data_IF_003914464083
#
_entry.id   IF_003914464083
#
_cell.length_a   1.000
_cell.length_b   1.000
_cell.length_c   1.000
_cell.angle_alpha   90.00
_cell.angle_beta   90.00
_cell.angle_gamma   90.00
#
_symmetry.space_group_name_H-M   'P 1'
#
loop_
_entity.id
_entity.type
_entity.pdbx_description
1 polymer ?
#
# COMPACT_ATOMS: atom_id res chain seq x y z
N UNK A 1 -20.93 -6.15 1.66
CA UNK A 1 -20.22 -7.53 1.25
C UNK A 1 -19.44 -7.36 0.32
N UNK A 2 -19.07 -6.41 -0.41
CA UNK A 2 -18.00 -5.73 -0.77
C UNK A 2 -16.77 -5.25 0.87
N UNK A 3 -17.34 -4.62 1.41
CA UNK A 3 -15.95 -4.09 2.29
C UNK A 3 -16.05 -5.25 3.47
N UNK A 4 -16.62 -6.18 3.14
CA UNK A 4 -16.04 -7.62 3.89
C UNK A 4 -14.81 -8.10 2.95
N UNK A 5 -14.67 -8.05 1.86
CA UNK A 5 -13.55 -7.70 0.67
C UNK A 5 -12.20 -7.60 1.11
N UNK A 6 -12.23 -6.01 1.57
CA UNK A 6 -10.94 -5.19 1.94
C UNK A 6 -10.28 -5.25 3.47
N UNK A 7 -11.49 -5.66 4.15
CA UNK A 7 -11.68 -5.98 5.92
C UNK A 7 -9.80 -6.62 5.88
N UNK A 8 -9.96 -8.18 5.37
CA UNK A 8 -9.02 -9.17 5.71
C UNK A 8 -7.30 -8.66 5.46
N UNK A 9 -7.73 -7.66 4.54
CA UNK A 9 -5.57 -7.62 4.02
C UNK A 9 -5.45 -8.83 3.51
N UNK A 10 -6.26 -9.80 3.01
CA UNK A 10 -6.08 -11.34 2.95
C UNK A 10 -5.26 -11.62 1.49
N UNK A 11 -6.24 -10.79 0.32
CA UNK A 11 -5.46 -10.32 -1.13
C UNK A 11 -3.53 -10.14 -0.77
N UNK A 12 -2.93 -9.26 0.18
CA UNK A 12 -1.98 -8.92 0.25
C UNK A 12 -0.95 -10.27 0.80
N UNK A 13 -1.54 -11.25 1.46
CA UNK A 13 -0.42 -12.35 1.50
C UNK A 13 -1.05 -13.95 0.86
N UNK A 14 -1.43 -13.45 -0.31
CA UNK A 14 -1.72 -14.66 -1.04
C UNK A 14 -0.42 -14.61 -2.06
N UNK A 15 -0.09 -16.04 -1.95
CA UNK A 15 1.13 -16.43 -3.08
C UNK A 15 1.14 -15.78 -4.63
N UNK A 16 0.06 -15.38 -4.88
CA UNK A 16 -0.52 -15.26 -6.49
C UNK A 16 0.63 -13.00 -6.22
N UNK A 17 -0.16 -12.61 -5.00
CA UNK A 17 0.18 -11.25 -4.71
C UNK A 17 1.85 -10.98 -4.75
N UNK A 18 2.13 -11.94 -4.33
CA UNK A 18 3.67 -11.76 -3.82
C UNK A 18 4.62 -12.15 -5.20
N UNK A 19 3.56 -13.06 -6.41
CA UNK A 19 4.32 -13.47 -7.55
C UNK A 19 3.97 -12.06 -8.24
N UNK A 20 2.93 -11.68 -8.20
CA UNK A 20 3.04 -10.60 -8.51
C UNK A 20 4.18 -9.47 -8.65
N UNK A 21 4.68 -8.84 -7.65
CA UNK A 21 5.62 -8.31 -7.18
C UNK A 21 7.10 -8.63 -7.73
N UNK A 22 7.15 -9.93 -8.01
CA UNK A 22 8.30 -10.45 -8.85
C UNK A 22 8.14 -10.62 -9.96
N UNK A 23 7.20 -10.47 -10.82
CA UNK A 23 7.10 -10.59 -11.89
C UNK A 23 6.93 -9.72 -13.04
N UNK A 24 7.15 -9.02 -13.94
CA UNK A 24 7.05 -7.78 -14.52
C UNK A 24 5.51 -8.06 -15.43
N UNK A 25 4.94 -6.61 -14.82
CA UNK A 25 3.40 -6.85 -15.54
C UNK A 25 3.40 -6.73 -16.60
N UNK A 26 2.11 -7.80 -17.21
CA UNK A 26 2.08 -7.49 -18.51
C UNK A 26 1.51 -5.94 -19.06
N UNK A 27 1.66 -5.37 -19.93
CA UNK A 27 1.16 -3.81 -20.36
C UNK A 27 -0.56 -4.32 -20.87
N UNK A 28 -1.10 -4.92 -20.63
CA UNK A 28 -2.61 -5.42 -20.86
C UNK A 28 -3.48 -5.70 -19.62
N UNK A 29 -4.39 -6.22 -19.89
CA UNK A 29 -5.43 -6.63 -19.08
C UNK A 29 -4.99 -8.02 -19.47
N UNK A 30 -4.99 -9.32 -18.29
CA UNK A 30 -4.82 -10.28 -18.40
C UNK A 30 -5.75 -11.52 -17.68
N UNK A 31 -6.12 -12.50 -18.22
CA UNK A 31 -6.80 -13.46 -17.23
C UNK A 31 -6.22 -13.99 -16.08
N UNK A 32 -6.29 -14.09 -15.31
CA UNK A 32 -5.91 -14.84 -14.09
C UNK A 32 -5.34 -15.69 -13.92
N UNK A 33 -5.82 -17.29 -14.91
CA UNK A 33 -5.59 -18.66 -14.96
C UNK A 33 -4.58 -18.50 -16.09
N UNK A 34 -4.46 -17.34 -17.05
CA UNK A 34 -3.38 -17.67 -17.96
C UNK A 34 -1.88 -16.99 -17.61
N UNK A 35 -2.29 -16.11 -16.36
CA UNK A 35 -0.86 -15.50 -15.72
C UNK A 35 -0.91 -15.80 -14.46
N UNK A 36 -1.36 -16.59 -13.59
CA UNK A 36 -0.76 -17.39 -12.39
C UNK A 36 -0.36 -18.43 -12.46
N UNK A 37 0.55 -19.37 -11.82
CA UNK A 37 0.65 -20.68 -11.73
C UNK A 37 -0.87 -21.33 -11.22
N UNK A 38 -1.19 -22.96 -11.87
CA UNK A 38 -2.11 -23.44 -11.74
C UNK A 38 -2.25 -23.63 -10.25
N UNK A 39 -0.78 -23.60 -9.54
CA UNK A 39 -0.68 -24.18 -8.10
C UNK A 39 -0.97 -23.00 -7.16
N UNK A 40 -0.53 -21.53 -7.64
CA UNK A 40 -0.98 -20.31 -6.96
C UNK A 40 -2.25 -19.83 -6.62
N UNK A 41 -3.09 -20.22 -7.90
CA UNK A 41 -4.43 -20.08 -7.73
C UNK A 41 -5.36 -21.27 -7.30
N UNK A 42 -4.71 -22.70 -7.16
CA UNK A 42 -5.30 -23.37 -6.13
C UNK A 42 -4.96 -23.45 -4.75
N UNK A 43 -3.77 -22.88 -4.04
CA UNK A 43 -3.04 -22.67 -3.05
C UNK A 43 -4.14 -21.45 -2.30
N UNK A 44 -4.94 -20.59 -3.14
CA UNK A 44 -5.43 -18.98 -2.57
C UNK A 44 -6.89 -19.13 -2.00
N UNK A 45 -6.44 -18.98 -0.55
CA UNK A 45 -7.11 -19.25 0.31
C UNK A 45 -8.12 -18.22 0.47
N UNK A 46 -8.10 -17.01 -0.36
CA UNK A 46 -9.36 -15.83 -0.54
C UNK A 46 -9.89 -16.34 -1.53
N UNK A 47 -9.43 -17.20 -2.80
CA UNK A 47 -10.29 -17.55 -3.76
C UNK A 47 -11.69 -18.93 -2.99
N UNK A 48 -10.74 -19.63 -2.31
CA UNK A 48 -11.46 -20.53 -2.35
C UNK A 48 -12.71 -20.31 -0.76
N UNK A 49 -12.35 -19.69 0.00
CA UNK A 49 -13.07 -19.54 0.81
C UNK A 49 -14.08 -18.28 1.23
N UNK A 50 -13.94 -17.63 0.03
CA UNK A 50 -14.30 -15.93 -0.16
C UNK A 50 -15.16 -16.17 -1.18
N UNK A 51 -14.56 -16.00 -2.31
CA UNK A 51 -15.17 -15.60 -3.87
C UNK A 51 -16.05 -16.82 -4.23
N UNK A 52 -15.59 -18.01 -3.98
CA UNK A 52 -15.89 -19.32 -5.09
C UNK A 52 -17.25 -19.48 -4.45
N UNK A 53 -17.35 -19.25 -3.02
CA UNK A 53 -18.71 -19.88 -2.30
C UNK A 53 -20.03 -18.73 -3.17
N UNK A 54 -19.32 -17.54 -3.17
CA UNK A 54 -20.29 -16.32 -3.92
C UNK A 54 -20.72 -16.33 -5.68
N UNK A 55 -20.46 -17.70 -5.87
CA UNK A 55 -19.81 -17.96 -7.75
C UNK A 55 -18.93 -16.94 -8.65
N UNK A 56 -18.31 -16.22 -7.84
CA UNK A 56 -16.87 -15.97 -8.44
C UNK A 56 -15.72 -17.03 -8.74
N UNK A 57 -16.08 -17.03 -10.09
CA UNK A 57 -14.22 -17.95 -10.63
C UNK A 57 -13.43 -17.44 -10.93
N UNK A 58 -13.26 -17.20 -11.81
CA UNK A 58 -11.91 -15.82 -12.83
C UNK A 58 -12.17 -14.77 -12.48
N UNK A 59 -10.47 -14.13 -12.71
CA UNK A 59 -10.54 -12.40 -12.76
C UNK A 59 -9.44 -12.10 -14.19
N UNK A 60 -10.41 -11.03 -14.48
CA UNK A 60 -9.46 -10.31 -15.64
C UNK A 60 -8.62 -9.09 -14.60
N UNK A 61 -7.44 -8.63 -14.85
CA UNK A 61 -6.46 -7.96 -14.03
C UNK A 61 -5.82 -6.94 -14.54
N UNK A 62 -5.77 -5.49 -14.75
CA UNK A 62 -4.48 -5.43 -14.93
C UNK A 62 -3.52 -4.57 -13.74
N UNK A 63 -2.36 -4.53 -13.92
CA UNK A 63 -1.98 -3.69 -13.23
C UNK A 63 -0.78 -2.80 -13.54
N UNK A 64 -0.70 -1.41 -13.58
CA UNK A 64 0.08 -0.21 -13.90
C UNK A 64 1.29 0.19 -11.97
N UNK A 65 1.93 0.12 -12.99
CA UNK A 65 3.33 0.87 -12.05
C UNK A 65 3.54 1.93 -12.20
N UNK A 66 3.28 2.84 -11.21
CA UNK A 66 3.29 4.43 -11.20
C UNK A 66 4.65 4.87 -11.13
N UNK A 67 5.30 5.71 -11.91
CA UNK A 67 6.72 6.31 -11.64
C UNK A 67 7.29 7.00 -9.57
N UNK A 68 5.78 7.20 -9.16
CA UNK A 68 5.64 7.73 -7.79
C UNK A 68 6.25 5.79 -6.86
N UNK A 69 5.79 5.15 -7.41
CA UNK A 69 6.29 3.84 -6.94
C UNK A 69 5.32 3.40 -6.29
N UNK A 70 3.68 3.86 -6.29
CA UNK A 70 2.50 3.19 -6.02
C UNK A 70 2.22 2.06 -7.21
N UNK A 71 1.45 1.17 -7.04
CA UNK A 71 0.89 0.02 -8.13
C UNK A 71 -0.85 0.23 -7.79
N UNK A 72 -1.43 0.76 -9.27
CA UNK A 72 -2.51 0.70 -9.64
C UNK A 72 -3.58 -0.66 -9.65
N UNK A 73 -3.96 -1.67 -9.01
CA UNK A 73 -4.46 -2.48 -9.78
C UNK A 73 -5.78 -2.87 -10.45
N UNK A 74 -6.53 -2.86 -10.57
CA UNK A 74 -7.40 -2.99 -11.47
C UNK A 74 -8.24 -4.27 -11.57
N UNK A 75 -8.84 -5.04 -11.30
CA UNK A 75 -9.38 -6.36 -10.92
C UNK A 75 -10.39 -6.08 -11.60
N UNK A 76 -11.50 -6.95 -12.39
CA UNK A 76 -12.98 -7.51 -13.16
C UNK A 76 -13.16 -8.72 -12.39
N UNK A 77 -13.91 -9.31 -11.97
CA UNK A 77 -14.21 -10.49 -11.17
C UNK A 77 -15.49 -11.02 -12.35
N UNK A 78 -14.88 -12.44 -12.45
CA UNK A 78 -16.28 -13.58 -13.72
C UNK A 78 -16.59 -14.54 -12.72
N UNK A 79 -18.10 -14.68 -13.12
CA UNK A 79 -19.08 -15.90 -12.58
C UNK A 79 -18.22 -17.17 -13.30
N UNK A 80 -18.52 -18.58 -12.35
CA UNK A 80 -17.80 -19.20 -12.38
C UNK A 80 -18.25 -20.45 -13.64
N UNK A 81 -19.72 -19.93 -14.11
CA UNK A 81 -20.03 -20.09 -15.30
C UNK A 81 -20.17 -19.61 -16.06
N UNK A 82 -19.02 -18.82 -16.39
CA UNK A 82 -19.14 -17.28 -17.54
C UNK A 82 -17.39 -16.71 -17.26
N UNK A 83 -16.29 -18.23 -16.48
CA UNK A 83 -15.20 -17.40 -16.10
C UNK A 83 -14.37 -17.23 -17.07
N UNK A 84 -13.84 -17.83 -17.80
CA UNK A 84 -12.86 -17.40 -19.04
C UNK A 84 -13.58 -16.32 -20.31
N UNK A 85 -12.79 -14.97 -20.27
CA UNK A 85 -13.22 -14.06 -21.32
C UNK A 85 -12.93 -14.65 -22.63
N UNK A 86 -13.62 -13.92 -22.94
CA UNK A 86 -13.64 -13.83 -24.92
C UNK A 86 -12.17 -12.77 -25.25
N UNK A 87 -11.55 -13.44 -26.49
CA UNK A 87 -10.50 -12.28 -26.87
C UNK A 87 -11.13 -10.65 -26.69
N UNK A 88 -12.48 -10.66 -27.18
CA UNK A 88 -13.12 -9.27 -27.90
C UNK A 88 -13.53 -8.46 -26.17
N UNK A 89 -13.80 -9.27 -25.24
CA UNK A 89 -13.48 -8.98 -23.63
C UNK A 89 -12.64 -8.27 -23.28
N UNK A 90 -11.87 -9.07 -23.90
CA UNK A 90 -9.92 -8.50 -23.39
C UNK A 90 -10.07 -7.02 -23.98
N UNK A 91 -10.09 -7.23 -25.26
CA UNK A 91 -9.89 -6.19 -26.24
C UNK A 91 -10.20 -4.87 -26.01
N UNK A 92 -11.38 -4.70 -25.62
CA UNK A 92 -12.51 -4.14 -24.63
C UNK A 92 -11.77 -3.53 -23.37
N UNK A 93 -11.81 -4.30 -22.21
CA UNK A 93 -10.41 -4.05 -21.31
C UNK A 93 -9.36 -3.05 -21.39
N UNK A 94 -8.27 -3.76 -22.46
CA UNK A 94 -7.11 -3.46 -22.73
C UNK A 94 -7.77 -1.97 -23.27
N UNK A 95 -8.38 -0.99 -24.21
CA UNK A 95 -8.86 0.09 -24.53
C UNK A 95 -9.36 0.73 -23.62
N UNK A 96 -9.18 0.74 -22.56
CA UNK A 96 -9.74 1.44 -21.78
C UNK A 96 -8.47 1.46 -20.80
N UNK A 97 -7.52 0.75 -20.72
CA UNK A 97 -6.24 0.70 -19.91
C UNK A 97 -5.43 1.80 -19.82
N UNK A 98 -5.33 2.60 -20.83
CA UNK A 98 -4.67 4.02 -21.10
C UNK A 98 -5.31 5.05 -20.27
N UNK A 99 -6.39 4.74 -20.20
CA UNK A 99 -7.35 6.03 -19.69
C UNK A 99 -7.31 5.23 -18.25
N UNK A 100 -7.00 4.36 -17.81
CA UNK A 100 -6.88 4.10 -16.18
C UNK A 100 -5.47 4.48 -15.48
N UNK A 101 -4.56 4.21 -16.31
CA UNK A 101 -3.30 4.51 -16.25
C UNK A 101 -3.07 6.39 -15.88
N UNK A 102 -4.04 7.12 -16.61
CA UNK A 102 -3.31 8.30 -16.43
C UNK A 102 -4.67 8.97 -15.17
N UNK A 103 -5.91 8.35 -14.89
CA UNK A 103 -6.64 8.50 -13.78
C UNK A 103 -5.67 8.13 -12.57
N UNK A 104 -5.17 7.11 -12.38
CA UNK A 104 -4.21 6.45 -11.58
C UNK A 104 -3.00 7.42 -11.23
N UNK A 105 -2.48 8.01 -12.33
CA UNK A 105 -1.66 8.92 -12.73
C UNK A 105 -2.28 10.04 -11.43
N UNK A 106 -2.64 10.69 -11.97
CA UNK A 106 -3.70 11.43 -10.95
C UNK A 106 -4.28 11.87 -10.01
N UNK A 107 -5.02 10.50 -9.68
CA UNK A 107 -4.87 10.57 -8.42
C UNK A 107 -3.49 10.40 -7.10
N UNK A 108 -2.72 9.54 -7.77
CA UNK A 108 -1.15 9.02 -7.28
C UNK A 108 -0.77 11.09 -6.62
N UNK A 109 -0.82 11.69 -7.63
CA UNK A 109 -0.20 13.20 -7.60
C UNK A 109 -0.86 13.97 -6.39
N UNK A 110 -2.44 14.14 -6.65
CA UNK A 110 -3.20 13.89 -5.47
C UNK A 110 -2.58 13.96 -4.21
N UNK A 111 -2.69 13.02 -4.13
CA UNK A 111 -2.48 11.98 -2.67
C UNK A 111 -0.85 12.42 -2.18
N UNK A 112 0.28 12.54 -3.26
CA UNK A 112 1.14 13.32 -3.03
C UNK A 112 0.93 14.63 -2.55
N UNK A 113 0.42 15.81 -3.33
CA UNK A 113 0.02 17.08 -2.80
C UNK A 113 -0.63 17.28 -1.49
N UNK A 114 -1.69 16.42 -1.25
CA UNK A 114 -2.63 16.08 0.44
C UNK A 114 -0.93 16.21 1.36
N UNK A 115 -0.29 15.13 0.65
CA UNK A 115 1.29 15.25 1.76
C UNK A 115 1.65 16.00 2.56
N UNK A 116 2.09 16.51 1.09
CA UNK A 116 2.70 17.92 1.29
C UNK A 116 2.19 18.86 2.07
N UNK A 117 1.15 19.41 1.56
CA UNK A 117 0.26 20.49 2.33
C UNK A 117 -0.20 20.06 3.49
N UNK A 118 -0.19 18.83 3.96
CA UNK A 118 -0.42 17.95 5.62
C UNK A 118 1.45 18.49 6.57
N UNK A 119 2.11 18.07 5.65
CA UNK A 119 3.61 18.56 6.48
C UNK A 119 3.98 20.03 6.72
N UNK A 120 3.38 20.95 5.60
CA UNK A 120 3.34 22.43 5.52
C UNK A 120 2.45 23.15 6.76
N UNK A 121 1.55 22.67 7.17
CA UNK A 121 0.51 22.50 8.08
C UNK A 121 1.17 22.09 9.51
N UNK A 122 1.99 21.47 9.73
CA UNK A 122 2.52 20.81 10.68
C UNK A 122 3.74 21.92 11.05
N UNK A 123 4.40 22.50 9.95
CA UNK A 123 5.31 23.54 9.76
C UNK A 123 5.20 24.28 10.15
N UNK A 124 3.76 25.53 10.11
CA UNK A 124 3.26 26.85 10.24
C UNK A 124 2.90 26.31 11.64
N UNK A 125 2.69 25.45 12.26
CA UNK A 125 2.20 25.30 13.84
C UNK A 125 3.62 25.04 14.77
N UNK A 126 4.93 24.75 13.95
CA UNK A 126 6.07 24.64 14.68
C UNK A 126 6.23 23.39 14.65
N UNK A 127 5.63 22.06 14.20
CA UNK A 127 6.05 20.71 14.46
C UNK A 127 6.39 20.14 13.31
N UNK A 128 7.73 18.92 14.00
CA UNK A 128 8.41 18.70 12.64
C UNK A 128 7.61 17.59 12.36
N UNK A 129 7.12 16.59 10.69
CA UNK A 129 6.47 16.28 10.84
C UNK A 129 6.79 15.07 9.35
N UNK A 130 6.41 14.14 9.28
CA UNK A 130 6.48 13.27 7.95
C UNK A 130 5.24 12.88 7.65
N UNK A 131 4.81 12.30 6.22
CA UNK A 131 3.45 11.54 5.83
C UNK A 131 4.44 9.88 5.20
N UNK A 132 3.91 8.94 5.63
CA UNK A 132 4.22 8.05 5.44
C UNK A 132 3.30 6.96 4.91
N UNK A 133 3.55 6.72 3.45
CA UNK A 133 2.81 5.60 2.60
C UNK A 133 2.56 4.04 3.87
N UNK A 134 1.50 3.90 3.60
CA UNK A 134 0.98 2.57 3.92
C UNK A 134 1.85 1.13 4.23
N UNK A 135 3.14 1.21 3.56
CA UNK A 135 3.87 0.76 3.89
C UNK A 135 5.09 1.43 4.66
N UNK A 136 5.51 2.23 5.15
CA UNK A 136 6.07 3.36 5.99
C UNK A 136 6.89 3.81 4.65
N UNK A 137 6.86 4.00 3.83
CA UNK A 137 7.93 4.82 2.85
C UNK A 137 7.08 6.07 3.14
N UNK A 138 8.61 7.23 3.29
CA UNK A 138 8.14 9.01 3.67
C UNK A 138 8.23 9.07 2.43
N UNK A 139 6.50 9.83 2.00
CA UNK A 139 5.90 10.45 0.92
C UNK A 139 6.01 12.34 1.37
N UNK A 140 6.51 12.48 2.29
CA UNK A 140 7.05 14.11 2.83
C UNK A 140 7.21 14.24 3.57
N UNK A 141 8.36 15.21 3.99
CA UNK A 141 8.74 16.15 5.39
C UNK A 141 8.54 17.10 5.50
N UNK A 142 9.09 18.09 6.90
CA UNK A 142 9.22 19.27 6.86
C UNK A 142 10.70 19.60 7.29
N UNK A 143 10.93 21.11 6.92
CA UNK A 143 12.19 21.33 7.22
C UNK A 143 12.53 20.77 8.53
N UNK A 144 11.73 21.07 9.66
CA UNK A 144 11.75 20.93 10.96
C UNK A 144 12.22 19.66 11.55
N UNK A 145 11.71 18.65 10.52
CA UNK A 145 11.76 16.84 10.73
C UNK A 145 13.08 16.98 9.99
N UNK A 146 13.55 17.42 9.11
CA UNK A 146 14.73 17.19 8.20
C UNK A 146 15.69 17.54 8.94
N UNK A 147 15.73 18.52 9.94
CA UNK A 147 16.81 19.40 10.78
C UNK A 147 16.99 18.03 12.39
N UNK A 148 16.58 17.26 12.17
CA UNK A 148 16.72 16.27 13.18
C UNK A 148 16.80 14.87 13.01
N UNK A 149 18.25 15.15 12.14
CA UNK A 149 19.23 13.88 11.47
C UNK A 149 19.51 12.91 12.75
N UNK A 150 19.96 13.08 13.26
CA UNK A 150 20.43 12.28 15.16
C UNK A 150 19.26 11.18 15.66
N UNK A 151 17.95 12.38 15.12
CA UNK A 151 16.61 11.34 15.78
C UNK A 151 15.57 10.27 14.64
N UNK A 152 15.57 10.90 13.49
CA UNK A 152 14.92 10.43 12.52
C UNK A 152 15.98 9.60 11.68
N UNK A 153 16.51 8.40 10.92
CA UNK A 153 17.83 7.71 9.94
C UNK A 153 16.95 7.62 8.86
N UNK A 154 17.53 7.75 7.88
CA UNK A 154 16.53 7.38 6.69
C UNK A 154 17.13 6.17 6.51
N UNK A 155 16.48 4.79 6.00
CA UNK A 155 17.11 4.00 5.49
C UNK A 155 16.24 3.11 4.32
N UNK A 156 16.99 1.84 4.09
CA UNK A 156 16.58 1.27 2.49
C UNK A 156 14.42 1.09 2.35
N UNK A 157 14.86 1.79 1.04
CA UNK A 157 13.53 1.55 0.39
C UNK A 157 12.86 2.74 0.22
N UNK A 158 13.58 4.21 1.02
CA UNK A 158 12.57 5.26 1.35
C UNK A 158 11.83 5.48 2.67
N UNK A 159 11.99 4.23 3.24
CA UNK A 159 11.43 4.48 4.81
C UNK A 159 12.53 5.05 6.23
N UNK A 160 11.80 5.15 7.08
CA UNK A 160 12.39 6.25 8.21
C UNK A 160 12.44 5.07 9.50
N UNK A 161 13.44 5.46 10.30
CA UNK A 161 13.66 4.60 11.29
C UNK A 161 13.95 5.74 12.55
N UNK A 162 13.58 5.62 14.22
CA UNK A 162 14.02 6.36 15.04
C UNK A 162 15.21 5.90 15.61
N UNK A 163 16.18 6.65 15.78
CA UNK A 163 17.56 6.34 16.46
C UNK A 163 18.01 5.72 17.40
N UNK A 164 16.51 5.25 18.32
CA UNK A 164 16.08 4.43 19.73
C UNK A 164 15.70 3.30 19.10
N UNK A 165 16.46 2.51 19.58
CA UNK A 165 15.94 0.83 19.21
C UNK A 165 14.77 0.27 19.95
N UNK A 166 14.46 0.98 21.00
CA UNK A 166 13.28 0.69 21.61
C UNK A 166 12.27 1.61 21.17
N UNK A 167 12.09 2.36 21.02
CA UNK A 167 11.40 3.80 20.29
C UNK A 167 10.70 2.77 18.52
N UNK A 168 11.73 2.87 18.23
CA UNK A 168 11.92 2.33 16.48
C UNK A 168 11.00 1.18 16.77
N UNK A 169 11.46 -0.17 17.57
CA UNK A 169 10.40 -1.29 17.40
C UNK A 169 8.81 -0.35 17.77
N UNK A 170 8.65 0.27 18.28
CA UNK A 170 7.04 0.50 18.53
C UNK A 170 6.75 1.68 17.50
N UNK A 171 7.87 2.20 16.60
CA UNK A 171 7.37 3.06 15.74
C UNK A 171 6.85 2.02 14.58
N UNK A 172 8.04 1.01 14.22
CA UNK A 172 7.94 -0.07 13.15
C UNK A 172 6.66 -1.11 13.45
N UNK A 173 5.87 -1.16 14.81
CA UNK A 173 4.71 -2.16 15.09
C UNK A 173 3.58 -1.12 14.84
N UNK A 174 3.37 0.52 15.16
CA UNK A 174 2.79 1.41 14.68
C UNK A 174 2.17 1.44 13.10
N UNK A 175 3.34 1.53 12.15
CA UNK A 175 3.58 1.37 10.98
C UNK A 175 2.83 0.05 10.31
N UNK A 176 2.94 -1.06 10.61
CA UNK A 176 2.66 -2.28 10.15
C UNK A 176 1.12 -2.51 10.94
N UNK A 177 0.72 -2.05 12.08
CA UNK A 177 -0.56 -2.14 12.34
C UNK A 177 -1.84 -1.41 11.50
N UNK A 178 -1.41 -0.65 10.91
CA UNK A 178 -1.74 0.36 9.85
C UNK A 178 -2.31 -0.51 8.69
N UNK A 179 -1.76 -1.76 8.38
CA UNK A 179 -1.75 -2.43 7.29
C UNK A 179 -2.48 -3.76 8.37
N UNK A 180 -2.67 -3.96 9.93
CA UNK A 180 -3.67 -4.44 10.04
C UNK A 180 -5.20 -4.30 10.70
N UNK A 181 -6.13 -4.66 10.77
CA UNK A 181 -7.47 -4.34 11.40
C UNK A 181 -6.93 -4.74 13.13
N UNK A 182 -6.03 -5.11 13.23
CA UNK A 182 -5.38 -4.68 14.77
C UNK A 182 -5.35 -3.38 15.51
N UNK A 183 -6.32 -2.54 15.81
CA UNK A 183 -6.17 -1.60 17.17
C UNK A 183 -4.61 -1.13 17.33
N UNK A 184 -3.76 -0.26 17.12
CA UNK A 184 -2.78 0.13 17.70
C UNK A 184 -2.86 0.29 19.20
N UNK A 185 -1.50 -0.28 19.79
CA UNK A 185 -2.00 -0.17 21.53
C UNK A 185 -1.54 0.85 21.84
N UNK A 186 -0.34 1.10 20.92
CA UNK A 186 0.78 2.73 21.33
C UNK A 186 0.65 3.25 19.76
N UNK A 187 0.25 4.97 19.86
CA UNK A 187 0.57 5.61 18.63
C UNK A 187 0.99 6.91 19.18
N UNK A 188 2.16 6.75 20.89
CA UNK A 188 2.41 8.19 21.44
C UNK A 188 3.95 7.26 21.53
N UNK A 189 5.12 7.46 21.31
CA UNK A 189 6.23 6.75 21.75
C UNK A 189 7.44 7.75 22.10
N UNK A 190 7.35 7.48 23.11
CA UNK A 190 8.60 8.10 24.38
C UNK A 190 9.85 8.11 23.40
N UNK A 191 10.71 9.02 23.15
CA UNK A 191 11.77 8.73 22.62
C UNK A 191 12.94 9.78 24.23
N UNK A 192 13.81 8.79 24.61
CA UNK A 192 14.59 9.89 25.34
C UNK A 192 15.53 10.40 24.99
N UNK A 193 15.85 11.37 26.25
CA UNK A 193 16.63 12.11 25.54
C UNK A 193 18.60 11.00 25.57
N UNK A 194 19.52 11.36 24.98
CA UNK A 194 20.84 10.79 24.64
C UNK A 194 21.78 11.70 24.69
N UNK A 195 23.19 11.70 24.55
CA UNK A 195 23.86 13.23 24.73
C UNK A 195 23.98 13.53 23.50
N UNK A 196 23.65 13.38 22.79
CA UNK A 196 23.57 13.60 21.00
C UNK A 196 21.69 14.52 20.99
N UNK A 197 20.60 14.19 21.89
CA UNK A 197 19.28 14.16 21.78
C UNK A 197 18.08 14.70 22.28
N UNK A 198 17.69 15.78 22.31
CA UNK A 198 16.30 16.05 23.20
C UNK A 198 15.36 14.92 23.50
N UNK A 199 14.82 14.72 25.02
CA UNK A 199 13.58 13.93 24.66
C UNK A 199 12.36 14.40 24.19
N UNK A 200 11.51 13.31 23.07
CA UNK A 200 10.52 13.75 22.33
C UNK A 200 9.40 12.15 22.59
N UNK A 201 7.60 13.09 22.34
CA UNK A 201 7.29 12.00 22.12
C UNK A 201 6.87 12.03 20.22
N UNK A 202 7.10 11.22 20.05
CA UNK A 202 6.51 10.76 18.19
C UNK A 202 5.30 10.35 18.45
N UNK A 203 4.14 11.25 17.41
CA UNK A 203 2.78 10.66 17.36
C UNK A 203 2.80 9.86 15.80
N UNK A 204 2.25 8.88 15.88
CA UNK A 204 1.38 8.24 14.92
C UNK A 204 0.14 8.18 14.61
N UNK A 205 -0.84 8.83 13.78
CA UNK A 205 -2.04 9.37 13.19
C UNK A 205 -2.29 8.82 12.18
N UNK A 206 -3.15 8.16 11.48
CA UNK A 206 -3.79 7.51 10.31
C UNK A 206 -4.44 8.86 9.81
N UNK A 207 -3.86 8.76 8.68
CA UNK A 207 -4.47 9.74 7.44
C UNK A 207 -5.45 9.08 6.52
N UNK A 208 -6.85 9.65 6.72
CA UNK A 208 -8.18 9.40 5.95
C UNK A 208 -7.57 10.29 4.70
#
# INVERSE_FOLDING_TARGET
>A
MLEAFDAANGWQKSEEVQLLFSMTPPSAFVYDADYFPAGALASNHLRLDRTRPLGIGGQIGSFIVMPTGEMALFSTERWRDNDRPSADDLARMNALRPHLARASLIAARLGLERAQGTVAAMERMGLPAAVLSSNGRVLATNPLLEAMPAMFLPVAFGSMAIGDVQADLLFQQAIAAVRSEIEPSVRSIPVPARQDRQSIIVHVLPLL
#
